data_IF_186849133490
#
_entry.id   IF_186849133490
#
_cell.length_a   1.000
_cell.length_b   1.000
_cell.length_c   1.000
_cell.angle_alpha   90.00
_cell.angle_beta   90.00
_cell.angle_gamma   90.00
#
_symmetry.space_group_name_H-M   'P 1'
#
loop_
_entity.id
_entity.type
_entity.pdbx_description
1 polymer ?
#
# COMPACT_ATOMS: atom_id res chain seq x y z
N UNK A 1 9.63 -25.22 30.72
CA UNK A 1 9.84 -25.18 29.70
C UNK A 1 8.69 -24.52 28.71
N UNK A 2 8.01 -24.40 28.78
CA UNK A 2 6.21 -23.89 28.46
C UNK A 2 6.23 -22.64 28.21
N UNK A 3 5.60 -22.26 27.16
CA UNK A 3 5.05 -22.71 25.81
C UNK A 3 5.20 -21.57 24.65
N UNK A 4 5.83 -22.64 23.57
CA UNK A 4 5.73 -21.83 21.88
C UNK A 4 4.37 -21.36 21.52
N UNK A 5 3.17 -21.98 22.00
CA UNK A 5 1.51 -22.17 21.89
C UNK A 5 1.10 -20.76 21.08
N UNK A 6 1.11 -20.47 20.13
CA UNK A 6 1.38 -18.84 19.13
C UNK A 6 -0.16 -18.94 18.87
N UNK A 7 -1.25 -20.49 18.56
CA UNK A 7 -2.03 -20.37 18.04
C UNK A 7 -3.37 -19.58 19.02
N UNK A 8 -3.78 -18.77 17.82
CA UNK A 8 -5.37 -18.57 18.40
C UNK A 8 -6.53 -19.11 18.80
N UNK A 9 -6.95 -19.43 19.92
CA UNK A 9 -8.00 -20.32 20.00
C UNK A 9 -9.06 -19.85 19.94
N UNK A 10 -10.26 -20.48 19.12
CA UNK A 10 -11.94 -20.27 19.75
C UNK A 10 -12.46 -20.99 20.69
N UNK A 11 -13.49 -20.55 21.40
CA UNK A 11 -14.34 -20.97 22.54
C UNK A 11 -15.80 -20.93 22.00
N UNK A 12 -16.53 -21.60 22.02
CA UNK A 12 -17.86 -21.54 22.21
C UNK A 12 -18.50 -21.30 23.38
N UNK A 13 -19.24 -20.13 23.84
CA UNK A 13 -20.08 -19.91 25.08
C UNK A 13 -21.45 -20.54 24.63
N UNK A 14 -21.61 -21.10 24.96
CA UNK A 14 -23.43 -21.98 25.12
C UNK A 14 -24.43 -20.77 26.10
N UNK A 15 -25.45 -20.09 25.72
CA UNK A 15 -26.42 -19.43 26.64
C UNK A 15 -27.37 -20.41 26.91
N UNK A 16 -27.81 -21.25 27.48
CA UNK A 16 -29.34 -21.81 27.74
C UNK A 16 -30.23 -21.16 28.63
N UNK A 17 -31.42 -20.66 28.03
CA UNK A 17 -32.06 -19.37 28.37
C UNK A 17 -33.86 -20.03 28.13
N UNK A 18 -34.30 -20.35 29.36
CA UNK A 18 -35.87 -20.84 29.20
C UNK A 18 -36.50 -19.39 28.25
N UNK A 19 -37.49 -20.18 27.17
CA UNK A 19 -37.92 -21.03 27.02
C UNK A 19 -37.14 -21.51 25.62
N UNK A 20 -36.21 -23.12 25.83
CA UNK A 20 -35.59 -23.34 24.83
C UNK A 20 -34.59 -23.11 23.92
N UNK A 21 -34.14 -21.99 23.58
CA UNK A 21 -33.19 -21.11 22.79
C UNK A 21 -32.03 -21.09 22.98
N UNK A 22 -31.38 -22.18 22.88
CA UNK A 22 -29.85 -22.55 23.32
C UNK A 22 -29.25 -20.86 22.05
N UNK A 23 -28.52 -20.07 22.31
CA UNK A 23 -27.44 -19.00 21.64
C UNK A 23 -26.23 -19.57 21.62
N UNK A 24 -25.33 -19.41 20.61
CA UNK A 24 -23.89 -19.42 20.77
C UNK A 24 -23.24 -18.44 20.38
N UNK A 25 -22.10 -17.97 21.33
CA UNK A 25 -21.06 -16.52 21.04
C UNK A 25 -19.87 -17.36 20.92
N UNK A 26 -18.91 -17.46 19.66
CA UNK A 26 -17.85 -17.38 19.57
C UNK A 26 -16.98 -16.48 20.33
N UNK A 27 -16.62 -17.09 21.13
CA UNK A 27 -14.97 -15.96 21.51
C UNK A 27 -13.83 -15.98 20.98
N UNK A 28 -12.63 -15.28 20.74
CA UNK A 28 -11.74 -15.74 20.01
C UNK A 28 -10.58 -14.80 20.48
N UNK A 29 -9.73 -15.92 20.96
CA UNK A 29 -8.55 -15.98 22.25
C UNK A 29 -7.81 -15.22 20.95
N UNK A 30 -6.79 -14.29 20.25
CA UNK A 30 -6.12 -13.92 19.83
C UNK A 30 -4.87 -13.54 20.26
N UNK A 31 -4.06 -14.30 20.20
CA UNK A 31 -2.58 -14.29 20.76
C UNK A 31 -1.97 -13.34 19.67
N UNK A 32 -1.09 -12.44 21.13
CA UNK A 32 -0.10 -11.66 20.12
C UNK A 32 0.97 -12.56 19.25
N UNK A 33 1.38 -11.83 18.54
CA UNK A 33 2.86 -12.53 17.87
C UNK A 33 3.95 -12.07 19.01
N UNK A 34 4.97 -13.20 18.30
CA UNK A 34 6.19 -12.71 19.06
C UNK A 34 7.22 -11.63 18.02
N UNK A 35 7.12 -11.81 16.77
CA UNK A 35 7.74 -11.24 15.99
C UNK A 35 7.12 -10.86 14.85
N UNK A 36 7.02 -10.01 13.70
CA UNK A 36 6.88 -10.05 12.52
C UNK A 36 7.99 -9.68 11.58
N UNK A 37 6.87 -10.06 10.00
CA UNK A 37 8.53 -10.40 9.09
C UNK A 37 8.00 -9.91 8.39
N UNK A 38 8.56 -8.86 7.49
CA UNK A 38 8.29 -8.46 5.89
C UNK A 38 8.21 -9.53 4.54
N UNK A 39 7.57 -10.28 4.17
CA UNK A 39 7.92 -11.51 3.51
C UNK A 39 7.82 -10.53 1.90
N UNK A 40 6.94 -9.76 1.45
CA UNK A 40 7.16 -8.92 0.33
C UNK A 40 7.65 -7.45 0.52
N UNK A 41 8.82 -7.10 0.04
CA UNK A 41 9.49 -5.84 0.46
C UNK A 41 8.53 -4.64 -0.78
N UNK A 42 8.78 -3.15 -0.18
CA UNK A 42 8.08 -2.09 -0.79
C UNK A 42 9.64 -2.11 -1.72
N UNK A 43 9.35 -1.96 -2.96
CA UNK A 43 10.16 -1.30 -4.08
C UNK A 43 10.29 -0.25 -4.76
N UNK A 44 11.02 0.39 -5.83
CA UNK A 44 11.14 1.55 -6.12
C UNK A 44 9.25 1.31 -6.80
N UNK A 45 9.11 2.91 -7.35
CA UNK A 45 7.83 3.40 -7.00
C UNK A 45 7.87 4.66 -7.32
N UNK A 46 7.78 5.36 -8.68
CA UNK A 46 6.47 6.57 -8.87
C UNK A 46 5.98 6.97 -7.77
N UNK A 47 5.97 8.11 -7.63
CA UNK A 47 5.73 9.45 -6.59
C UNK A 47 4.11 9.28 -7.15
N UNK A 48 3.41 9.26 -5.94
CA UNK A 48 1.74 9.07 -5.87
C UNK A 48 1.32 7.83 -6.87
N UNK A 49 2.23 7.30 -7.40
CA UNK A 49 1.75 5.73 -7.66
C UNK A 49 1.83 4.67 -6.11
N UNK A 50 1.09 3.73 -6.15
CA UNK A 50 0.76 2.75 -5.50
C UNK A 50 2.13 1.58 -5.68
N UNK A 51 2.55 0.96 -4.45
CA UNK A 51 3.29 0.03 -4.70
C UNK A 51 2.89 -1.13 -5.48
N UNK A 52 3.86 -1.37 -6.37
CA UNK A 52 3.64 -2.65 -6.70
C UNK A 52 5.02 -3.44 -7.10
N UNK A 53 5.26 -4.47 -6.44
CA UNK A 53 4.50 -5.69 -5.63
C UNK A 53 3.99 -5.23 -4.89
N UNK A 54 2.78 -5.49 -3.79
CA UNK A 54 2.28 -4.43 -2.63
C UNK A 54 3.22 -5.05 -1.39
N UNK A 55 3.79 -4.79 -0.56
CA UNK A 55 4.39 -4.70 0.32
C UNK A 55 3.49 -6.10 1.32
N UNK A 56 4.01 -7.05 1.80
CA UNK A 56 3.40 -8.22 3.08
C UNK A 56 4.20 -8.13 4.05
N UNK A 57 3.36 -8.41 5.00
CA UNK A 57 4.36 -8.59 6.38
C UNK A 57 3.49 -9.86 7.30
N UNK A 58 3.85 -10.76 7.44
CA UNK A 58 3.57 -11.77 8.28
C UNK A 58 3.54 -11.66 10.31
N UNK A 59 3.01 -12.38 11.10
CA UNK A 59 3.32 -12.97 12.29
C UNK A 59 3.44 -13.84 12.22
N UNK A 60 4.59 -13.81 13.11
CA UNK A 60 5.88 -15.05 13.69
C UNK A 60 5.23 -15.36 15.04
N UNK A 61 6.65 -16.91 15.46
CA UNK A 61 5.76 -17.24 16.58
C UNK A 61 7.36 -16.87 17.64
N UNK A 62 7.88 -17.27 18.51
CA UNK A 62 8.72 -17.29 19.24
C UNK A 62 10.50 -18.34 18.89
N UNK A 63 9.63 -19.11 17.78
CA UNK A 63 10.51 -19.96 16.73
C UNK A 63 10.61 -19.72 15.50
N UNK A 64 10.10 -18.31 14.77
CA UNK A 64 10.46 -18.01 13.36
C UNK A 64 8.96 -18.79 12.77
N UNK A 65 8.43 -19.73 13.13
CA UNK A 65 7.25 -20.14 12.05
C UNK A 65 5.78 -18.73 12.24
N UNK A 66 5.13 -19.11 10.95
CA UNK A 66 4.15 -18.56 10.22
C UNK A 66 2.80 -18.84 11.59
N UNK A 67 2.06 -17.62 12.09
CA UNK A 67 1.23 -17.65 12.91
C UNK A 67 0.21 -17.08 12.89
N UNK A 68 -0.87 -17.85 12.53
CA UNK A 68 -2.35 -16.97 12.26
C UNK A 68 -3.10 -15.89 13.33
N UNK A 69 -2.56 -14.44 13.02
CA UNK A 69 -3.48 -13.74 13.79
C UNK A 69 -4.44 -12.99 12.81
N UNK A 70 -5.42 -12.08 13.48
CA UNK A 70 -6.21 -11.00 13.12
C UNK A 70 -6.18 -9.50 13.98
N UNK A 71 -5.07 -9.47 14.08
CA UNK A 71 -4.26 -7.97 14.85
C UNK A 71 -4.03 -7.20 13.62
N UNK A 72 -3.45 -6.79 13.90
CA UNK A 72 -3.44 -5.34 12.84
C UNK A 72 -1.65 -5.16 12.86
N UNK A 73 -1.51 -4.60 11.70
CA UNK A 73 0.10 -4.00 11.18
C UNK A 73 -0.32 -2.26 11.22
N UNK A 74 0.53 -1.56 11.62
CA UNK A 74 0.48 -0.11 11.15
C UNK A 74 2.00 0.34 10.05
N UNK A 75 1.75 0.81 9.09
CA UNK A 75 3.20 1.34 8.71
C UNK A 75 3.16 2.67 8.95
N UNK A 76 4.57 3.54 8.61
CA UNK A 76 5.16 5.16 8.99
C UNK A 76 6.52 4.58 8.03
N UNK A 77 6.73 5.85 7.81
CA UNK A 77 8.10 5.97 7.11
C UNK A 77 9.15 6.34 8.30
N UNK A 78 9.94 5.05 8.38
CA UNK A 78 11.12 4.76 8.83
C UNK A 78 12.48 6.33 8.47
N UNK A 79 12.76 5.85 7.24
CA UNK A 79 13.95 7.32 6.64
C UNK A 79 13.35 7.91 5.44
N UNK A 80 13.27 8.95 5.96
CA UNK A 80 12.16 10.16 5.07
C UNK A 80 13.29 11.18 4.61
N UNK A 81 14.44 10.84 3.21
CA UNK A 81 15.25 11.48 2.69
C UNK A 81 14.53 12.87 1.31
N UNK A 82 13.61 12.62 1.19
CA UNK A 82 12.71 13.62 -0.21
C UNK A 82 11.85 14.35 0.97
N UNK A 83 11.36 14.16 2.27
CA UNK A 83 10.74 14.95 2.91
C UNK A 83 9.17 14.46 2.11
N UNK A 84 8.76 13.42 1.62
CA UNK A 84 7.26 12.59 1.74
C UNK A 84 6.14 12.29 2.55
N UNK A 85 5.41 12.39 1.82
CA UNK A 85 4.34 11.77 2.86
C UNK A 85 3.45 10.42 2.90
N UNK A 86 3.43 9.53 3.21
CA UNK A 86 3.38 8.21 2.96
C UNK A 86 1.46 8.43 3.37
N UNK A 87 0.99 8.26 1.93
CA UNK A 87 -0.87 8.22 1.73
C UNK A 87 -1.50 6.68 1.33
N UNK A 88 -2.86 6.56 1.25
CA UNK A 88 -2.91 4.99 1.31
C UNK A 88 -3.56 4.77 2.81
N UNK A 89 -4.04 3.09 2.82
CA UNK A 89 -4.10 2.68 4.40
C UNK A 89 -2.68 2.20 4.98
N UNK A 90 -2.77 3.19 6.13
CA UNK A 90 -1.76 2.73 6.66
C UNK A 90 -1.51 1.80 8.32
N UNK A 91 -3.22 1.37 8.03
CA UNK A 91 -2.90 0.74 8.87
C UNK A 91 -3.88 -0.64 8.77
N UNK A 92 -3.58 -1.77 8.47
CA UNK A 92 -4.22 -3.16 8.19
C UNK A 92 -4.49 -4.03 8.59
N UNK A 93 -5.90 -4.80 9.31
CA UNK A 93 -5.67 -5.91 9.69
C UNK A 93 -5.32 -6.98 9.35
N UNK A 94 -4.30 -7.90 9.93
CA UNK A 94 -4.02 -9.42 9.34
C UNK A 94 -5.13 -10.40 8.81
N UNK A 95 -5.15 -10.74 7.86
CA UNK A 95 -5.97 -12.00 7.59
C UNK A 95 -5.18 -13.14 7.02
N UNK A 96 -5.28 -14.26 8.33
CA UNK A 96 -4.99 -15.46 8.49
C UNK A 96 -3.38 -15.14 8.89
N UNK A 97 -2.70 -14.24 9.11
CA UNK A 97 -1.50 -13.86 10.03
C UNK A 97 -1.06 -12.95 8.86
N UNK A 98 -1.16 -12.83 8.16
CA UNK A 98 -1.18 -11.58 6.68
C UNK A 98 -1.39 -10.50 6.88
N UNK A 99 -0.95 -9.58 6.73
CA UNK A 99 -1.12 -7.71 6.21
C UNK A 99 -0.59 -7.61 4.72
N UNK A 100 -1.30 -7.31 4.30
CA UNK A 100 -1.41 -6.65 2.95
C UNK A 100 -1.67 -5.22 2.14
N UNK A 101 -0.54 -4.61 2.05
CA UNK A 101 -0.59 -3.18 1.95
C UNK A 101 -1.07 -2.58 0.00
N UNK A 102 -2.00 -2.60 -0.12
CA UNK A 102 -2.40 -2.91 -1.25
C UNK A 102 -2.24 -1.47 -2.17
N UNK A 103 -2.63 -0.52 -1.13
CA UNK A 103 -3.09 1.01 -1.86
C UNK A 103 -2.04 1.93 -1.14
N UNK A 104 -0.52 2.05 -0.53
CA UNK A 104 0.55 2.92 -0.55
C UNK A 104 1.28 2.56 -0.84
N UNK A 105 1.45 4.50 -1.26
CA UNK A 105 2.03 5.32 -1.93
C UNK A 105 2.94 6.60 -1.12
N UNK A 106 3.86 6.95 -2.15
CA UNK A 106 4.65 8.16 -1.60
C UNK A 106 4.41 9.72 -2.11
N UNK A 107 4.24 10.86 -1.99
CA UNK A 107 3.80 11.90 -2.60
C UNK A 107 5.01 12.31 -3.35
N UNK A 108 6.01 12.35 -2.91
CA UNK A 108 7.24 12.83 -2.94
C UNK A 108 8.57 11.92 -3.71
N UNK A 109 9.35 12.60 -4.73
CA UNK A 109 10.46 11.76 -5.24
C UNK A 109 11.62 12.17 -4.05
N UNK A 110 12.29 11.26 -4.13
CA UNK A 110 13.72 10.90 -3.15
C UNK A 110 14.44 9.72 -3.20
N UNK A 111 15.32 9.35 -2.59
CA UNK A 111 16.56 7.79 -2.93
C UNK A 111 16.35 7.68 -1.49
N UNK A 112 16.53 6.52 -1.08
CA UNK A 112 16.62 5.82 0.13
C UNK A 112 15.34 6.10 1.20
N UNK A 113 14.40 5.90 0.58
CA UNK A 113 13.04 5.80 1.35
C UNK A 113 13.14 4.37 2.19
N UNK A 114 12.73 4.14 3.47
CA UNK A 114 12.41 2.87 4.08
C UNK A 114 11.00 3.52 4.77
N UNK A 115 10.09 1.98 5.08
CA UNK A 115 8.99 1.64 5.63
C UNK A 115 9.44 1.25 6.93
N UNK A 116 8.80 1.36 7.93
CA UNK A 116 9.11 0.93 9.14
C UNK A 116 7.20 0.11 9.68
N UNK A 117 7.33 -0.84 10.11
CA UNK A 117 5.97 -1.79 10.40
C UNK A 117 5.97 -2.16 11.60
N UNK A 118 4.89 -2.16 12.07
CA UNK A 118 4.75 -2.11 13.89
C UNK A 118 3.38 -3.11 14.03
N UNK A 119 3.44 -4.44 14.62
CA UNK A 119 2.25 -4.82 15.44
C UNK A 119 1.41 -4.11 16.24
N UNK A 120 0.21 -3.97 15.66
CA UNK A 120 -0.93 -3.36 16.75
C UNK A 120 -1.27 -4.33 17.06
N UNK A 121 -2.55 -4.73 18.65
CA UNK A 121 -3.08 -5.59 19.02
C UNK A 121 -4.79 -4.92 18.45
N UNK A 122 -5.58 -6.14 18.50
CA UNK A 122 -7.07 -5.62 18.21
C UNK A 122 -7.14 -4.97 19.41
N UNK A 123 -8.65 -4.58 19.12
CA UNK A 123 -8.74 -3.19 20.48
C UNK A 123 -7.41 -1.86 20.92
N UNK A 124 -6.73 -1.99 20.05
CA UNK A 124 -5.89 -1.11 20.31
C UNK A 124 -4.62 -1.51 21.81
N UNK A 125 -4.76 -3.11 21.70
CA UNK A 125 -4.10 -3.63 22.75
C UNK A 125 -2.26 -3.30 23.19
N UNK A 126 -1.34 -2.90 23.55
CA UNK A 126 -0.40 -2.81 23.49
C UNK A 126 0.92 -4.13 23.54
N UNK A 127 1.53 -4.65 22.87
CA UNK A 127 2.34 -5.70 22.56
C UNK A 127 3.89 -5.35 22.71
N UNK A 128 4.65 -5.64 23.10
CA UNK A 128 6.16 -5.40 23.19
C UNK A 128 7.10 -6.77 21.41
N UNK A 129 6.24 -5.79 20.94
CA UNK A 129 6.73 -6.75 19.32
C UNK A 129 7.62 -5.92 18.76
N UNK A 130 9.13 -6.13 18.46
CA UNK A 130 9.98 -5.29 17.67
C UNK A 130 9.16 -5.06 16.58
N UNK A 131 9.66 -3.74 15.79
CA UNK A 131 9.04 -3.27 14.27
C UNK A 131 9.96 -3.90 13.48
N UNK A 132 9.58 -3.85 12.23
CA UNK A 132 10.61 -4.24 11.14
C UNK A 132 10.86 -3.19 10.06
N UNK A 133 12.09 -2.51 10.05
CA UNK A 133 12.08 -1.62 8.87
C UNK A 133 12.51 -2.36 7.39
N UNK A 134 12.11 -2.08 6.10
CA UNK A 134 12.25 -2.47 5.33
C UNK A 134 13.73 -2.45 4.42
N UNK A 135 13.90 -3.06 3.19
CA UNK A 135 15.54 -2.45 2.80
C UNK A 135 14.65 -1.11 2.34
N UNK A 136 15.85 -0.19 2.02
CA UNK A 136 15.83 0.82 1.11
C UNK A 136 15.19 0.92 -0.07
N UNK A 137 14.43 2.01 -0.77
CA UNK A 137 14.07 2.28 -2.22
C UNK A 137 13.56 3.77 -2.62
N UNK A 138 14.05 3.70 -3.54
CA UNK A 138 13.49 4.93 -4.14
C UNK A 138 12.29 5.37 -4.71
N UNK A 139 12.07 6.33 -4.89
CA UNK A 139 10.91 7.41 -5.44
C UNK A 139 11.18 7.98 -6.50
N UNK A 140 10.93 8.15 -7.48
CA UNK A 140 10.81 8.57 -8.75
C UNK A 140 9.82 9.51 -9.58
N UNK A 141 10.16 10.06 -10.18
CA UNK A 141 9.38 11.28 -10.89
C UNK A 141 8.30 9.97 -11.73
N UNK A 142 7.01 9.82 -11.97
CA UNK A 142 6.33 9.18 -13.22
C UNK A 142 7.05 9.64 -14.50
N UNK A 143 7.07 8.17 -15.27
CA UNK A 143 7.80 8.59 -16.94
C UNK A 143 6.71 9.36 -17.57
N UNK A 144 7.09 10.43 -17.69
CA UNK A 144 5.96 11.49 -18.82
C UNK A 144 5.50 10.29 -20.17
N UNK A 145 4.22 10.68 -20.81
CA UNK A 145 4.11 10.14 -22.11
C UNK A 145 3.94 11.14 -22.61
N UNK A 146 4.35 11.47 -24.24
CA UNK A 146 3.81 12.50 -24.94
C UNK A 146 2.77 12.16 -25.78
N UNK A 147 1.67 12.71 -25.79
CA UNK A 147 0.50 12.76 -26.39
C UNK A 147 0.04 13.64 -27.49
N UNK A 148 -0.27 13.26 -29.14
CA UNK A 148 -0.61 14.65 -30.02
C UNK A 148 -2.08 14.92 -29.16
N UNK A 149 -2.14 16.01 -28.84
CA UNK A 149 -3.35 16.69 -29.09
C UNK A 149 -4.46 17.15 -30.30
N UNK A 150 -4.95 16.14 -30.72
CA UNK A 150 -5.51 16.97 -31.89
C UNK A 150 -5.49 18.48 -31.50
N UNK A 151 -5.32 19.66 -31.84
CA UNK A 151 -6.10 21.03 -31.78
C UNK A 151 -7.43 20.48 -32.43
N UNK A 152 -8.43 21.27 -31.87
CA UNK A 152 -9.88 21.17 -32.46
C UNK A 152 -9.76 21.56 -33.95
N UNK A 153 -9.08 21.29 -34.57
CA UNK A 153 -9.62 20.29 -36.30
C UNK A 153 -10.80 19.11 -35.93
N UNK A 154 -11.28 19.60 -36.61
CA UNK A 154 -12.88 18.96 -37.24
C UNK A 154 -12.07 17.52 -37.82
N UNK A 155 -12.12 16.43 -37.39
CA UNK A 155 -11.97 15.47 -38.07
C UNK A 155 -11.44 15.57 -39.66
N UNK A 156 -9.97 15.52 -40.05
CA UNK A 156 -9.80 15.61 -41.32
C UNK A 156 -8.98 17.33 -41.71
N UNK A 157 -8.20 17.85 -40.92
CA UNK A 157 -7.40 18.91 -41.38
C UNK A 157 -6.62 19.05 -42.09
N UNK A 158 -6.62 18.55 -43.82
CA UNK A 158 -5.84 18.47 -44.53
C UNK A 158 -4.91 19.53 -44.61
N UNK A 159 -3.81 19.75 -44.81
CA UNK A 159 -2.94 20.69 -45.13
C UNK A 159 -2.40 20.10 -46.50
N UNK A 160 -2.93 21.56 -47.65
CA UNK A 160 -2.30 20.96 -48.98
C UNK A 160 -0.88 21.11 -49.04
N UNK A 161 -0.45 20.58 -49.93
CA UNK A 161 1.58 20.64 -50.04
C UNK A 161 1.86 22.00 -50.40
N UNK A 162 2.58 22.69 -49.18
CA UNK A 162 3.02 24.00 -49.64
C UNK A 162 2.64 25.17 -49.07
N UNK A 163 1.20 25.21 -47.74
CA UNK A 163 0.62 25.36 -47.28
C UNK A 163 0.76 25.84 -45.62
N UNK A 164 0.86 26.35 -44.84
CA UNK A 164 0.63 26.65 -43.98
C UNK A 164 -0.07 25.33 -42.95
N UNK A 165 -0.48 24.38 -41.86
CA UNK A 165 -1.78 24.32 -41.23
C UNK A 165 -2.29 25.16 -40.88
N UNK A 166 -3.71 24.92 -41.37
CA UNK A 166 -4.69 26.58 -40.29
C UNK A 166 -4.62 26.42 -39.33
N UNK A 167 -4.25 24.88 -38.11
CA UNK A 167 -4.60 24.35 -36.92
C UNK A 167 -3.33 24.15 -36.63
N UNK A 168 -2.57 24.71 -35.46
CA UNK A 168 -1.22 23.60 -35.58
C UNK A 168 -1.32 22.26 -34.31
N UNK A 169 -1.24 21.24 -34.71
CA UNK A 169 -1.19 20.14 -33.58
C UNK A 169 -0.14 20.78 -32.44
N UNK A 170 -1.10 20.26 -31.20
CA UNK A 170 0.06 20.55 -29.93
C UNK A 170 0.43 19.17 -29.34
N UNK A 171 1.77 18.93 -29.26
CA UNK A 171 2.24 17.98 -28.79
C UNK A 171 1.96 18.35 -26.92
N UNK A 172 1.64 17.36 -26.08
CA UNK A 172 1.57 17.53 -24.92
C UNK A 172 1.75 16.85 -23.79
N UNK A 173 2.33 17.13 -23.14
CA UNK A 173 3.06 16.08 -22.01
C UNK A 173 2.34 15.58 -21.40
N UNK A 174 1.87 14.62 -21.07
CA UNK A 174 1.11 13.45 -20.22
C UNK A 174 2.04 12.82 -18.91
N UNK A 175 1.86 13.02 -17.95
CA UNK A 175 1.79 12.41 -16.59
C UNK A 175 1.28 11.22 -16.30
N UNK A 176 2.00 9.86 -15.82
CA UNK A 176 0.96 8.89 -15.92
C UNK A 176 -0.45 8.77 -15.46
N UNK A 177 -0.54 9.40 -14.41
CA UNK A 177 -2.13 10.04 -14.04
C UNK A 177 -2.96 10.49 -14.94
N UNK A 178 -2.63 10.95 -16.41
CA UNK A 178 -3.41 11.96 -17.19
C UNK A 178 -3.44 12.97 -17.16
N UNK A 179 -2.80 13.59 -15.84
CA UNK A 179 -2.64 14.91 -15.51
C UNK A 179 -1.64 15.86 -16.80
N UNK A 180 -3.01 16.92 -16.99
CA UNK A 180 -1.50 17.28 -18.16
C UNK A 180 -0.78 18.38 -17.22
N UNK A 181 0.68 18.19 -18.03
CA UNK A 181 2.07 19.01 -17.68
C UNK A 181 1.58 20.82 -18.68
N UNK A 182 0.92 21.29 -18.12
CA UNK A 182 0.46 22.64 -18.85
C UNK A 182 1.78 23.17 -19.19
N UNK A 183 2.83 22.96 -18.54
CA UNK A 183 4.25 23.89 -18.57
C UNK A 183 5.28 23.56 -19.84
N UNK A 184 4.28 22.55 -20.90
CA UNK A 184 5.38 22.04 -21.62
C UNK A 184 4.53 21.64 -23.13
N UNK A 185 3.83 22.21 -23.44
CA UNK A 185 3.02 22.60 -24.64
C UNK A 185 3.99 23.11 -25.92
N UNK A 186 4.06 22.36 -26.72
CA UNK A 186 4.61 22.93 -28.11
C UNK A 186 4.04 23.15 -28.96
N UNK A 187 3.74 24.18 -30.03
CA UNK A 187 3.05 24.19 -31.27
C UNK A 187 4.22 24.14 -31.91
N UNK A 188 3.59 23.06 -33.07
CA UNK A 188 4.86 22.68 -34.30
C UNK A 188 3.92 23.39 -35.46
#
# INVERSE_FOLDING_TARGET
SSSCDNQSSSYLIKFDAPPANSAYMEVILNKPAHNISIDIQPSEVSARESFFPHPQISSRDCRNNFMNSRNYISVQIAQNAGYGTLEGRTLVQMRRGIAVFTDLSIDLTGVNYALEFRYVGLFGNSYNIPSVISNRFDVFLPIPRLEFVPGTALNGSVALAGLPFQVQPRIQVFIRDGQLDSSTSIEV
#
